data_IF_101877837518
#
_entry.id   IF_101877837518
#
_cell.length_a   1.000
_cell.length_b   1.000
_cell.length_c   1.000
_cell.angle_alpha   90.00
_cell.angle_beta   90.00
_cell.angle_gamma   90.00
#
_symmetry.space_group_name_H-M   'P 1'
#
loop_
_entity.id
_entity.type
_entity.pdbx_description
1 polymer ?
#
# COMPACT_ATOMS: atom_id res chain seq x y z
N UNK A 1 7.85 -16.19 -4.48
CA UNK A 1 8.92 -15.63 -5.02
C UNK A 1 9.93 -14.42 -4.36
N UNK A 2 10.31 -15.08 -4.84
CA UNK A 2 11.95 -14.12 -4.21
C UNK A 2 11.75 -12.71 -4.58
N UNK A 3 11.76 -11.73 -4.17
CA UNK A 3 11.36 -10.16 -4.14
C UNK A 3 12.88 -9.71 -4.71
N UNK A 4 13.00 -8.90 -6.33
CA UNK A 4 14.21 -8.73 -6.76
C UNK A 4 14.69 -7.29 -6.55
N UNK A 5 14.96 -7.26 -5.51
CA UNK A 5 15.32 -5.74 -4.70
C UNK A 5 16.57 -5.35 -5.19
N UNK A 6 16.20 -4.23 -5.95
CA UNK A 6 17.69 -3.87 -7.15
C UNK A 6 17.62 -2.11 -6.51
N UNK A 7 18.90 -1.99 -6.11
CA UNK A 7 19.53 -0.93 -5.76
C UNK A 7 19.28 0.43 -6.97
N UNK A 8 18.22 1.63 -6.70
CA UNK A 8 18.48 2.36 -7.77
C UNK A 8 18.37 3.72 -7.46
N UNK A 9 19.32 4.40 -7.97
CA UNK A 9 19.30 5.97 -7.56
C UNK A 9 18.13 7.01 -7.96
N UNK A 10 17.30 7.47 -7.55
CA UNK A 10 16.50 8.07 -7.75
C UNK A 10 16.50 9.74 -7.09
N UNK A 11 15.86 10.67 -7.80
CA UNK A 11 15.60 11.98 -6.68
C UNK A 11 14.37 11.73 -6.54
N UNK A 12 14.47 11.64 -4.80
CA UNK A 12 13.72 11.29 -3.32
C UNK A 12 13.36 12.69 -2.58
N UNK A 13 12.36 13.65 -2.29
CA UNK A 13 12.08 14.27 -1.44
C UNK A 13 12.14 13.41 0.04
N UNK A 14 13.68 13.98 0.78
CA UNK A 14 14.39 13.69 1.99
C UNK A 14 13.60 13.85 3.06
N UNK A 15 12.87 15.02 3.26
CA UNK A 15 11.77 15.50 3.95
C UNK A 15 10.78 14.91 4.20
N UNK A 16 9.94 14.35 2.93
CA UNK A 16 9.02 13.64 3.30
C UNK A 16 9.24 11.97 3.24
N UNK A 17 10.16 12.07 2.76
CA UNK A 17 10.92 10.09 3.27
C UNK A 17 10.87 9.85 4.99
N UNK A 18 11.58 11.18 5.15
CA UNK A 18 11.83 11.07 6.73
C UNK A 18 10.15 11.35 7.58
N UNK A 19 9.78 11.96 7.31
CA UNK A 19 7.88 12.17 7.48
C UNK A 19 7.49 10.70 7.71
N UNK A 20 7.65 10.14 6.12
CA UNK A 20 7.38 8.53 6.34
C UNK A 20 7.34 7.99 7.14
N UNK A 21 9.11 8.02 7.52
CA UNK A 21 9.05 6.92 8.16
C UNK A 21 8.94 6.65 9.61
N UNK A 22 8.42 8.04 10.10
CA UNK A 22 7.77 8.39 11.48
C UNK A 22 6.52 7.86 11.56
N UNK A 23 5.63 7.84 10.32
CA UNK A 23 4.53 7.75 10.50
C UNK A 23 4.02 6.46 10.32
N UNK A 24 4.84 5.83 9.57
CA UNK A 24 4.79 3.99 8.76
C UNK A 24 5.60 3.42 9.92
N UNK A 25 6.65 4.08 11.15
CA UNK A 25 7.24 3.37 12.19
C UNK A 25 8.49 2.25 11.19
N UNK A 26 8.79 2.96 10.07
CA UNK A 26 9.96 2.31 9.87
C UNK A 26 11.26 2.32 9.90
N UNK A 27 12.16 1.33 9.74
CA UNK A 27 13.47 1.37 9.98
C UNK A 27 14.47 2.73 9.28
N UNK A 28 14.12 2.90 8.32
CA UNK A 28 14.96 3.37 6.96
C UNK A 28 13.91 3.82 6.13
N UNK A 29 14.50 5.01 5.11
CA UNK A 29 13.87 5.93 3.92
C UNK A 29 13.43 4.34 2.94
N UNK A 30 14.46 4.05 2.68
CA UNK A 30 14.04 2.74 1.66
C UNK A 30 12.57 1.51 2.27
N UNK A 31 12.53 1.59 3.65
CA UNK A 31 11.87 0.10 4.06
C UNK A 31 10.42 1.37 3.94
N UNK A 32 10.26 2.70 4.40
CA UNK A 32 8.90 3.52 4.12
C UNK A 32 8.16 3.43 2.56
N UNK A 33 9.25 3.71 1.56
CA UNK A 33 9.10 3.78 0.41
C UNK A 33 8.29 2.39 -0.41
N UNK A 34 9.08 1.28 0.38
CA UNK A 34 8.62 -0.35 0.06
C UNK A 34 7.01 -0.34 0.65
N UNK A 35 7.13 0.02 1.47
CA UNK A 35 5.46 0.36 2.68
C UNK A 35 4.92 0.99 2.00
N UNK A 36 4.89 2.03 1.09
CA UNK A 36 4.07 2.93 0.56
C UNK A 36 3.66 2.64 -0.41
N UNK A 37 4.40 1.95 -1.06
CA UNK A 37 3.93 1.15 -2.80
C UNK A 37 3.45 0.23 -2.64
N UNK A 38 3.50 -0.48 -1.28
CA UNK A 38 2.61 -1.51 -1.57
C UNK A 38 0.76 -1.31 -1.10
N UNK A 39 0.90 -0.21 -0.04
CA UNK A 39 -0.24 0.45 0.26
C UNK A 39 -1.06 0.80 -0.61
N UNK A 40 -0.51 1.99 -1.82
CA UNK A 40 -1.01 2.30 -2.99
C UNK A 40 -1.26 1.19 -3.81
N UNK A 41 -0.81 0.49 -4.27
CA UNK A 41 -1.08 -0.88 -4.85
C UNK A 41 -2.19 -1.31 -4.29
N UNK A 42 -2.34 -1.92 -3.00
CA UNK A 42 -3.52 -2.73 -2.41
C UNK A 42 -4.72 -1.75 -2.14
N UNK A 43 -4.47 -0.45 -2.01
CA UNK A 43 -5.79 0.30 -2.27
C UNK A 43 -6.19 0.52 -3.44
N UNK A 44 -5.35 0.38 -4.55
CA UNK A 44 -6.09 0.26 -5.69
C UNK A 44 -6.70 -1.00 -6.41
N UNK A 45 -5.97 -1.76 -6.00
CA UNK A 45 -7.06 -3.17 -5.86
C UNK A 45 -8.12 -3.31 -5.30
N UNK A 46 -8.26 -2.85 -3.64
CA UNK A 46 -9.35 -2.74 -3.02
C UNK A 46 -10.00 -1.81 -4.03
N UNK A 47 -10.24 -0.62 -3.94
CA UNK A 47 -10.94 0.26 -5.02
C UNK A 47 -11.58 -0.73 -6.32
N UNK A 48 -10.65 -1.12 -7.27
CA UNK A 48 -11.47 -1.75 -8.28
C UNK A 48 -12.53 -3.07 -7.61
N UNK A 49 -12.12 -4.34 -6.86
CA UNK A 49 -12.71 -4.90 -5.97
C UNK A 49 -14.28 -4.16 -5.28
N UNK A 50 -14.02 -3.14 -5.04
CA UNK A 50 -14.96 -2.59 -4.91
C UNK A 50 -16.48 -1.71 -5.52
N UNK A 51 -15.59 -1.55 -6.92
CA UNK A 51 -16.04 -1.08 -8.27
C UNK A 51 -16.94 -2.52 -8.72
N UNK A 52 -16.04 -3.62 -9.29
CA UNK A 52 -16.87 -4.46 -9.55
C UNK A 52 -17.82 -5.50 -8.88
N UNK A 53 -17.90 -4.94 -7.24
CA UNK A 53 -18.77 -6.22 -6.67
C UNK A 53 -19.99 -5.37 -5.68
N UNK A 54 -19.43 -3.52 -5.54
CA UNK A 54 -19.96 -2.86 -5.10
C UNK A 54 -21.70 -2.79 -5.22
N UNK A 55 -22.67 -2.91 -4.09
CA UNK A 55 -23.85 -3.61 -4.28
C UNK A 55 -24.38 -4.51 -5.16
N UNK A 56 -23.54 -5.28 -5.26
CA UNK A 56 -23.97 -6.69 -6.07
C UNK A 56 -24.05 -7.92 -4.98
N UNK A 57 -23.36 -7.80 -3.90
CA UNK A 57 -22.98 -8.70 -3.21
C UNK A 57 -24.22 -8.39 -1.75
N UNK A 58 -24.18 -9.88 -1.75
CA UNK A 58 -25.48 -9.56 -0.71
C UNK A 58 -24.88 -9.99 0.65
N UNK A 59 -25.11 -9.71 1.44
CA UNK A 59 -24.31 -9.93 2.74
C UNK A 59 -25.47 -10.78 3.06
N UNK A 60 -24.54 -12.29 3.51
CA UNK A 60 -25.64 -13.64 3.67
C UNK A 60 -26.10 -13.69 5.24
N UNK A 61 -25.29 -12.88 5.87
CA UNK A 61 -25.73 -12.29 7.41
C UNK A 61 -27.11 -11.66 7.95
N UNK A 62 -27.72 -12.11 6.85
CA UNK A 62 -29.41 -11.10 7.25
C UNK A 62 -29.85 -12.90 7.41
N UNK A 63 -30.27 -13.15 8.91
CA UNK A 63 -30.84 -14.51 9.22
C UNK A 63 -30.20 -15.21 10.38
N UNK A 64 -31.48 -15.07 11.30
CA UNK A 64 -30.59 -16.41 12.65
C UNK A 64 -30.40 -17.61 11.49
#
# INVERSE_FOLDING_TARGET
MKALIKMTSIRLDTKLADDAVKVLGAKSRSEAVHIALREVVALKKFKEMMSKYGGKLKFEGHGK
#
